data_IF_514737502720
#
_entry.id   IF_514737502720
#
_cell.length_a   1.000
_cell.length_b   1.000
_cell.length_c   1.000
_cell.angle_alpha   90.00
_cell.angle_beta   90.00
_cell.angle_gamma   90.00
#
_symmetry.space_group_name_H-M   'P 1'
#
loop_
_entity.id
_entity.type
_entity.pdbx_description
1 polymer ?
#
# COMPACT_ATOMS: atom_id res chain seq x y z
N UNK A 1 -4.01 -42.87 -14.39
CA UNK A 1 -3.34 -41.71 -14.84
C UNK A 1 -3.61 -41.00 -13.34
N UNK A 2 -2.33 -40.00 -12.62
CA UNK A 2 -2.59 -39.91 -11.23
C UNK A 2 -3.37 -38.58 -11.32
N UNK A 3 -4.61 -38.69 -10.48
CA UNK A 3 -5.30 -37.70 -10.16
C UNK A 3 -3.91 -36.63 -9.41
N UNK A 4 -4.24 -35.22 -10.77
CA UNK A 4 -3.37 -33.92 -9.88
C UNK A 4 -4.47 -33.46 -9.32
N UNK A 5 -4.40 -33.43 -7.78
CA UNK A 5 -4.46 -32.63 -6.51
C UNK A 5 -4.22 -31.01 -7.31
N UNK A 6 -6.14 -30.06 -7.39
CA UNK A 6 -6.07 -29.10 -7.38
C UNK A 6 -5.30 -28.92 -6.02
N UNK A 7 -4.08 -28.06 -5.95
CA UNK A 7 -3.22 -27.00 -5.14
C UNK A 7 -4.15 -25.60 -5.27
N UNK A 8 -5.29 -25.40 -4.20
CA UNK A 8 -5.85 -23.71 -3.99
C UNK A 8 -4.43 -23.07 -4.01
N UNK A 9 -4.07 -22.43 -4.93
CA UNK A 9 -3.06 -21.44 -4.68
C UNK A 9 -4.18 -19.86 -4.15
N UNK A 10 -3.87 -19.72 -2.79
CA UNK A 10 -4.29 -18.07 -2.56
C UNK A 10 -3.58 -16.86 -3.01
N UNK A 11 -3.67 -16.24 -4.12
CA UNK A 11 -2.85 -15.13 -4.37
C UNK A 11 -3.65 -13.68 -3.85
N UNK A 12 -2.70 -13.09 -3.44
CA UNK A 12 -2.86 -11.45 -2.33
C UNK A 12 -2.36 -10.83 -3.26
N UNK A 13 -3.29 -9.71 -3.62
CA UNK A 13 -3.35 -8.63 -4.24
C UNK A 13 -2.63 -7.67 -3.42
N UNK A 14 -1.98 -6.72 -3.99
CA UNK A 14 -1.69 -5.60 -3.29
C UNK A 14 -2.44 -4.56 -2.17
N UNK A 15 -3.52 -4.68 -2.57
CA UNK A 15 -4.85 -3.98 -1.88
C UNK A 15 -4.91 -5.07 -0.89
N UNK A 16 -5.15 -6.20 -0.99
CA UNK A 16 -5.50 -6.89 0.07
C UNK A 16 -4.16 -6.85 1.06
N UNK A 17 -3.03 -6.55 0.66
CA UNK A 17 -2.17 -6.53 1.58
C UNK A 17 -2.38 -5.13 2.37
N UNK A 18 -2.41 -4.23 1.92
CA UNK A 18 -2.95 -2.50 2.36
C UNK A 18 -4.19 -2.73 3.29
N UNK A 19 -5.10 -3.28 2.87
CA UNK A 19 -6.52 -3.74 3.81
C UNK A 19 -6.24 -4.59 4.98
N UNK A 20 -4.94 -5.45 4.97
CA UNK A 20 -4.81 -6.67 6.16
C UNK A 20 -3.97 -5.13 7.22
N UNK A 21 -2.94 -4.29 6.42
CA UNK A 21 -2.13 -3.50 7.49
C UNK A 21 -3.11 -2.61 8.11
N UNK A 22 -3.96 -1.93 7.10
CA UNK A 22 -4.81 -0.95 8.15
C UNK A 22 -5.64 -1.82 8.88
N UNK A 23 -6.24 -3.17 8.75
CA UNK A 23 -7.01 -4.09 9.65
C UNK A 23 -6.42 -4.17 10.99
N UNK A 24 -5.30 -4.20 11.08
CA UNK A 24 -4.13 -4.52 11.66
C UNK A 24 -3.67 -3.32 12.50
N UNK A 25 -3.32 -2.25 11.36
CA UNK A 25 -3.17 -0.70 12.18
C UNK A 25 -4.33 -0.40 13.44
N UNK A 26 -5.76 -0.31 12.66
CA UNK A 26 -6.70 -0.09 13.68
C UNK A 26 -7.02 -0.87 14.77
N UNK A 27 -6.58 -2.36 14.86
CA UNK A 27 -6.48 -2.70 16.25
C UNK A 27 -5.76 -3.08 17.07
N UNK A 28 -4.51 -2.36 16.65
CA UNK A 28 -3.43 -1.78 17.77
C UNK A 28 -3.81 -0.46 18.54
N UNK A 29 -2.85 0.09 19.12
CA UNK A 29 -2.79 0.54 20.13
C UNK A 29 -1.91 1.83 19.67
N UNK A 30 -2.79 2.96 19.01
CA UNK A 30 -1.89 4.25 18.77
C UNK A 30 -1.29 5.01 19.47
N UNK A 31 -0.68 6.26 19.32
CA UNK A 31 -0.22 7.18 19.45
C UNK A 31 0.14 8.42 18.84
N UNK A 32 -0.91 9.59 18.87
CA UNK A 32 -0.96 10.57 18.10
C UNK A 32 0.20 11.51 18.00
N UNK A 33 0.68 12.47 17.11
CA UNK A 33 1.71 13.58 17.09
C UNK A 33 2.07 14.12 18.29
N UNK A 34 0.91 14.47 19.17
CA UNK A 34 0.95 14.90 20.54
C UNK A 34 1.02 14.32 21.47
N UNK A 35 1.32 13.07 21.25
CA UNK A 35 1.85 11.80 22.82
C UNK A 35 0.23 11.43 22.84
N UNK A 36 -0.89 12.05 22.45
CA UNK A 36 -2.35 11.35 23.12
C UNK A 36 -2.87 9.36 22.15
N UNK A 37 -2.75 8.74 23.29
CA UNK A 37 -3.39 7.05 23.37
C UNK A 37 -4.70 7.19 22.96
N UNK A 38 -4.58 6.66 21.20
CA UNK A 38 -5.92 6.15 21.32
C UNK A 38 -5.90 4.90 20.86
N UNK A 39 -6.95 4.54 21.78
CA UNK A 39 -7.07 2.68 21.63
C UNK A 39 -7.72 2.25 20.55
N UNK A 40 -7.30 1.02 20.70
CA UNK A 40 -7.57 0.01 19.70
C UNK A 40 -9.04 -0.13 19.27
N UNK A 41 -9.38 -0.40 17.65
CA UNK A 41 -10.74 -0.71 17.45
C UNK A 41 -11.41 -1.46 17.88
N UNK A 42 -12.63 -1.66 18.31
CA UNK A 42 -12.77 -3.50 18.04
C UNK A 42 -13.44 -4.21 16.70
N UNK A 43 -12.95 -4.98 17.02
CA UNK A 43 -13.52 -5.73 15.37
C UNK A 43 -14.54 -5.54 15.11
N UNK A 44 -15.85 -5.57 15.94
CA UNK A 44 -17.33 -5.32 15.65
C UNK A 44 -17.72 -4.25 14.40
N UNK A 45 -16.73 -2.94 14.84
CA UNK A 45 -16.51 -1.79 14.16
C UNK A 45 -15.76 -1.81 13.08
N UNK A 46 -15.11 -2.41 13.14
CA UNK A 46 -14.26 -3.01 11.89
C UNK A 46 -15.06 -3.13 10.69
N UNK A 47 -15.14 -4.35 10.99
CA UNK A 47 -16.67 -5.22 10.20
C UNK A 47 -17.77 -4.16 9.80
N UNK A 48 -17.71 -3.32 10.56
CA UNK A 48 -19.26 -2.20 10.57
C UNK A 48 -19.03 -1.10 8.93
N UNK A 49 -17.66 -0.73 9.25
CA UNK A 49 -16.88 -0.13 8.48
C UNK A 49 -16.07 -0.59 6.83
N UNK A 50 -15.82 -2.20 6.74
CA UNK A 50 -15.77 -2.35 5.96
C UNK A 50 -17.17 -2.63 4.78
N UNK A 51 -18.16 -3.17 5.77
CA UNK A 51 -19.25 -3.10 5.12
C UNK A 51 -20.27 -1.80 4.35
N UNK A 52 -19.95 -0.74 5.41
CA UNK A 52 -20.58 0.14 4.72
C UNK A 52 -19.61 1.04 3.29
N UNK A 53 -18.07 1.22 3.53
CA UNK A 53 -17.38 0.94 2.23
C UNK A 53 -18.06 0.54 1.02
N UNK A 54 -18.07 -0.97 1.31
CA UNK A 54 -18.61 -2.03 0.00
C UNK A 54 -20.26 -1.15 -0.38
N UNK A 55 -20.84 -0.59 0.86
CA UNK A 55 -22.11 0.23 0.12
C UNK A 55 -21.80 1.00 -0.55
N UNK A 56 -21.26 1.52 -0.64
CA UNK A 56 -20.70 3.23 -1.00
C UNK A 56 -19.83 3.08 -2.24
N UNK A 57 -19.43 1.51 -2.74
CA UNK A 57 -19.11 1.29 -3.89
C UNK A 57 -17.10 1.71 -3.60
N UNK A 58 -16.70 2.03 -2.55
CA UNK A 58 -15.70 2.55 -1.94
C UNK A 58 -14.38 1.38 -1.53
N UNK A 59 -13.47 1.40 -2.00
CA UNK A 59 -12.61 0.81 -1.40
C UNK A 59 -11.45 1.36 -0.14
N UNK A 60 -11.32 0.89 0.90
CA UNK A 60 -10.16 1.35 1.82
C UNK A 60 -9.26 2.70 1.46
N UNK A 61 -9.04 2.34 -0.02
CA UNK A 61 -7.87 3.50 -0.04
C UNK A 61 -8.22 3.57 -1.65
N UNK A 62 -7.92 4.82 -2.00
CA UNK A 62 -8.35 5.44 -3.27
C UNK A 62 -7.17 5.33 -3.97
N UNK A 63 -7.32 5.02 -5.73
CA UNK A 63 -6.96 5.13 -6.65
C UNK A 63 -5.41 6.19 -6.41
N UNK A 64 -5.23 6.63 -5.48
CA UNK A 64 -4.59 7.76 -5.80
C UNK A 64 -3.66 8.05 -4.25
N UNK A 65 -4.35 6.79 -3.32
CA UNK A 65 -3.27 5.91 -2.27
C UNK A 65 -3.71 7.25 -0.60
N UNK A 66 -5.00 7.67 -1.16
CA UNK A 66 -5.53 8.52 0.14
C UNK A 66 -6.61 7.57 0.74
N UNK A 67 -6.06 7.09 2.19
CA UNK A 67 -7.02 6.14 2.67
C UNK A 67 -8.51 6.81 3.29
N UNK A 68 -9.84 5.84 3.17
CA UNK A 68 -10.73 6.38 2.85
C UNK A 68 -11.51 5.85 4.39
N UNK A 69 -10.05 5.69 5.46
CA UNK A 69 -10.59 5.21 6.62
C UNK A 69 -9.93 5.91 7.46
N UNK A 70 -10.42 6.08 8.78
CA UNK A 70 -9.34 7.33 9.79
C UNK A 70 -9.68 6.32 11.41
N UNK A 71 -9.61 6.80 12.25
CA UNK A 71 -9.65 6.99 13.78
C UNK A 71 -9.76 8.29 13.67
N UNK A 72 -10.44 9.08 14.84
CA UNK A 72 -10.56 9.74 16.49
C UNK A 72 -10.39 9.51 17.54
N UNK A 73 -9.86 10.33 18.37
CA UNK A 73 -8.64 10.23 19.78
C UNK A 73 -9.87 9.10 20.33
N UNK A 74 -10.88 8.38 20.35
CA UNK A 74 -11.60 8.22 21.09
C UNK A 74 -11.11 6.69 20.85
N UNK A 75 -10.84 5.87 19.13
CA UNK A 75 -10.33 4.70 18.31
C UNK A 75 -12.05 4.83 17.98
N UNK A 76 -12.84 5.74 17.49
CA UNK A 76 -13.77 5.15 16.50
C UNK A 76 -13.40 5.40 15.27
N UNK A 77 -13.94 4.71 14.01
CA UNK A 77 -13.75 4.90 12.55
C UNK A 77 -14.13 6.02 12.31
N UNK A 78 -13.46 6.64 11.40
CA UNK A 78 -14.00 7.85 10.70
C UNK A 78 -13.79 7.18 9.15
N UNK A 79 -15.09 7.43 8.34
CA UNK A 79 -15.06 6.93 7.13
C UNK A 79 -14.70 8.64 6.59
N UNK A 80 -13.86 8.53 5.59
CA UNK A 80 -13.73 9.83 4.66
C UNK A 80 -13.94 9.86 3.54
N UNK A 81 -14.78 10.19 2.72
CA UNK A 81 -14.82 10.43 0.94
C UNK A 81 -14.25 11.81 1.33
N UNK A 82 -13.17 11.79 0.40
CA UNK A 82 -12.55 12.89 -0.03
C UNK A 82 -12.68 14.19 1.04
N UNK A 83 -14.14 14.66 0.94
CA UNK A 83 -14.68 16.06 0.95
C UNK A 83 -15.70 16.04 2.35
N UNK A 84 -15.64 14.98 2.94
CA UNK A 84 -16.82 14.94 4.45
C UNK A 84 -16.47 13.95 5.52
N UNK A 85 -15.30 13.93 5.97
CA UNK A 85 -15.32 12.72 7.51
C UNK A 85 -16.11 12.50 8.05
N UNK A 86 -17.09 11.64 8.21
CA UNK A 86 -18.30 10.90 9.09
C UNK A 86 -18.14 9.82 9.76
N UNK A 87 -18.29 9.83 11.32
CA UNK A 87 -18.33 8.47 12.08
C UNK A 87 -19.13 7.55 11.67
N UNK A 88 -19.25 6.35 11.91
CA UNK A 88 -19.91 5.70 11.52
C UNK A 88 -21.21 5.51 12.49
N UNK A 89 -21.44 6.29 13.05
CA UNK A 89 -22.94 7.14 13.48
C UNK A 89 -23.93 7.55 12.82
N UNK A 90 -23.07 8.16 11.88
CA UNK A 90 -23.15 9.67 11.17
C UNK A 90 -22.88 10.76 11.97
N UNK A 91 -22.09 11.03 12.20
CA UNK A 91 -21.65 12.14 13.04
C UNK A 91 -20.40 12.40 12.25
N UNK A 92 -20.68 13.64 11.83
CA UNK A 92 -19.18 15.15 10.89
C UNK A 92 -18.01 15.19 11.86
N UNK A 93 -17.28 14.88 11.51
CA UNK A 93 -15.88 15.45 12.52
C UNK A 93 -15.46 16.27 12.02
N UNK A 94 -14.55 17.05 12.66
CA UNK A 94 -14.11 18.65 12.41
C UNK A 94 -12.10 17.81 11.85
N UNK A 95 -12.13 17.21 13.07
CA UNK A 95 -11.00 16.65 13.51
C UNK A 95 -10.43 15.60 12.75
N UNK A 96 -10.36 14.62 12.49
CA UNK A 96 -10.37 13.22 11.76
C UNK A 96 -8.83 13.20 11.43
N UNK A 97 -7.88 12.62 12.29
CA UNK A 97 -6.19 12.12 12.23
C UNK A 97 -6.32 11.38 11.38
N UNK A 98 -5.85 11.37 9.84
CA UNK A 98 -5.69 10.50 9.08
C UNK A 98 -3.97 9.48 9.34
N UNK A 99 -4.31 8.51 9.01
CA UNK A 99 -2.95 7.87 9.64
C UNK A 99 -2.01 7.33 9.07
N UNK A 100 -0.55 7.78 8.77
CA UNK A 100 -0.09 6.88 7.45
C UNK A 100 0.14 5.42 7.82
N UNK A 101 -0.61 4.75 7.52
CA UNK A 101 -0.68 3.02 7.39
C UNK A 101 0.35 2.54 6.48
N UNK A 102 0.80 3.38 5.52
CA UNK A 102 1.55 3.32 4.38
C UNK A 102 3.11 3.19 4.61
N UNK A 103 3.68 3.86 6.18
CA UNK A 103 5.05 4.34 6.18
C UNK A 103 5.62 2.59 6.09
N UNK A 104 7.00 2.85 6.16
CA UNK A 104 7.92 1.87 6.17
C UNK A 104 7.58 1.21 7.54
N UNK A 105 7.51 -0.29 7.20
CA UNK A 105 7.46 -1.40 8.21
C UNK A 105 8.46 -2.37 8.23
N UNK A 106 8.80 -2.88 9.52
CA UNK A 106 9.03 -3.70 10.16
C UNK A 106 9.22 -5.14 9.64
N UNK A 107 9.99 -5.67 9.10
CA UNK A 107 9.93 -7.05 8.55
C UNK A 107 10.13 -8.26 9.53
N UNK A 108 10.87 -7.67 10.52
CA UNK A 108 12.11 -8.72 11.47
C UNK A 108 13.17 -8.63 10.79
N UNK A 109 14.33 -9.21 11.64
CA UNK A 109 15.51 -9.32 11.52
C UNK A 109 16.37 -8.28 10.57
N UNK A 110 16.23 -7.08 11.03
CA UNK A 110 16.86 -6.00 10.41
C UNK A 110 16.11 -5.56 8.89
N UNK A 111 14.86 -5.72 8.62
CA UNK A 111 14.55 -5.24 7.08
C UNK A 111 13.36 -4.23 7.49
N UNK A 112 13.22 -3.27 6.99
CA UNK A 112 12.50 -2.31 6.82
C UNK A 112 11.55 -3.04 5.10
N UNK A 113 10.11 -2.58 5.01
CA UNK A 113 9.30 -2.97 4.03
C UNK A 113 9.65 -1.23 3.98
N UNK A 114 9.11 -1.55 2.12
CA UNK A 114 9.33 -0.27 1.51
C UNK A 114 8.25 0.49 2.24
N UNK A 115 8.29 2.06 1.73
CA UNK A 115 7.13 2.85 1.30
C UNK A 115 5.92 2.08 0.80
N UNK A 116 4.73 2.07 1.22
CA UNK A 116 3.92 1.59 0.34
C UNK A 116 2.96 2.26 -0.85
N UNK A 117 3.45 3.70 -0.82
CA UNK A 117 2.78 4.50 -1.85
C UNK A 117 4.00 4.95 -2.84
N UNK A 118 5.12 5.69 -1.92
CA UNK A 118 6.07 6.15 -2.48
C UNK A 118 7.35 5.54 -2.11
N UNK A 119 7.60 4.32 -2.33
CA UNK A 119 8.45 3.89 -2.21
C UNK A 119 10.14 4.02 -2.23
N UNK A 120 10.11 4.83 -3.44
CA UNK A 120 11.30 5.73 -4.20
C UNK A 120 10.56 7.13 -4.54
N UNK A 121 11.68 8.25 -4.20
CA UNK A 121 10.94 10.16 -4.90
C UNK A 121 10.58 9.69 -5.82
N UNK A 122 10.93 9.01 -6.88
CA UNK A 122 10.45 8.24 -8.47
C UNK A 122 9.56 6.99 -8.97
N UNK A 123 9.46 6.71 -7.53
CA UNK A 123 8.09 5.24 -7.75
C UNK A 123 7.06 5.43 -7.12
N UNK A 124 6.04 4.74 -7.58
CA UNK A 124 4.90 4.72 -6.86
C UNK A 124 4.16 3.49 -6.81
N UNK A 125 3.28 3.67 -5.58
CA UNK A 125 2.59 1.92 -6.05
C UNK A 125 1.25 2.34 -5.48
N UNK A 126 0.11 2.64 -6.58
CA UNK A 126 -1.27 2.72 -6.92
C UNK A 126 -2.27 1.60 -6.57
N UNK A 127 -3.18 1.02 -6.03
CA UNK A 127 -4.27 -0.06 -6.04
C UNK A 127 -4.60 -0.24 -7.49
N UNK A 128 -5.57 0.51 -7.67
CA UNK A 128 -5.80 0.52 -9.29
C UNK A 128 -5.30 0.49 -10.21
N UNK A 129 -4.11 0.67 -10.23
CA UNK A 129 -3.08 0.87 -11.21
C UNK A 129 -2.37 -0.26 -11.43
N UNK A 130 -1.97 -1.44 -12.54
CA UNK A 130 -0.95 -1.80 -12.76
C UNK A 130 -1.27 -3.29 -11.68
N UNK A 131 -2.88 -3.52 -11.09
CA UNK A 131 -2.96 -4.58 -10.34
C UNK A 131 -2.07 -3.83 -9.17
N UNK A 132 -1.37 -2.77 -8.94
CA UNK A 132 -1.09 -2.22 -7.13
C UNK A 132 0.55 -2.68 -7.94
N UNK A 133 1.71 -3.01 -9.38
CA UNK A 133 2.34 -3.07 -9.49
C UNK A 133 3.28 -1.76 -8.80
N UNK A 134 4.68 -2.22 -8.42
CA UNK A 134 5.53 -0.80 -8.39
C UNK A 134 5.60 -0.32 -9.65
N UNK A 135 5.71 1.16 -9.85
CA UNK A 135 5.78 1.78 -11.19
C UNK A 135 6.73 3.30 -11.52
N UNK A 136 7.58 3.77 -12.23
CA UNK A 136 7.96 4.92 -12.29
C UNK A 136 6.94 5.84 -11.97
N UNK A 137 6.78 6.84 -11.53
CA UNK A 137 5.67 7.92 -11.19
C UNK A 137 5.52 8.95 -12.54
N UNK A 138 3.90 8.88 -12.78
CA UNK A 138 3.39 9.58 -13.80
C UNK A 138 3.27 8.49 -15.06
N UNK A 139 3.96 7.17 -15.39
CA UNK A 139 3.89 6.11 -16.21
C UNK A 139 3.37 5.30 -15.98
N UNK A 140 3.35 4.26 -16.61
CA UNK A 140 2.96 2.79 -17.02
C UNK A 140 4.28 1.58 -16.71
N UNK A 141 5.22 2.09 -16.66
CA UNK A 141 6.93 1.44 -16.64
C UNK A 141 6.35 0.63 -15.30
N UNK A 142 6.69 -0.64 -15.05
CA UNK A 142 6.61 -1.50 -14.31
C UNK A 142 8.22 -1.52 -13.81
N UNK A 143 8.91 -1.61 -12.00
CA UNK A 143 10.41 -1.24 -12.19
C UNK A 143 10.91 -2.62 -12.34
N UNK A 144 9.81 -3.57 -11.80
CA UNK A 144 9.67 -5.29 -12.24
C UNK A 144 10.49 -5.13 -13.92
N UNK A 145 9.60 -4.76 -15.20
CA UNK A 145 10.20 -4.95 -16.03
C UNK A 145 11.89 -4.31 -16.33
N UNK A 146 11.95 -3.17 -15.59
CA UNK A 146 12.97 -2.76 -15.56
C UNK A 146 14.32 -3.50 -15.18
N UNK A 147 14.27 -3.99 -14.05
CA UNK A 147 15.05 -5.22 -13.69
C UNK A 147 15.54 -6.29 -14.40
N UNK A 148 14.33 -6.45 -14.95
CA UNK A 148 14.38 -8.05 -15.93
C UNK A 148 14.99 -7.79 -17.01
N UNK A 149 15.07 -6.39 -17.55
CA UNK A 149 16.57 -6.21 -18.66
C UNK A 149 17.51 -5.74 -18.37
N UNK A 150 18.09 -5.27 -16.89
CA UNK A 150 18.99 -5.27 -16.08
C UNK A 150 19.56 -6.91 -16.03
N UNK A 151 18.95 -7.79 -15.57
CA UNK A 151 19.02 -8.87 -15.42
C UNK A 151 19.68 -9.83 -16.94
N UNK A 152 19.07 -9.08 -18.05
CA UNK A 152 19.44 -9.64 -19.25
C UNK A 152 20.40 -8.53 -20.06
N UNK A 153 21.64 -7.83 -19.14
CA UNK A 153 22.79 -7.32 -19.23
C UNK A 153 22.88 -5.83 -20.23
N UNK A 154 21.58 -5.52 -19.69
CA UNK A 154 21.69 -4.04 -20.24
C UNK A 154 21.86 -3.27 -18.77
N UNK A 155 22.86 -1.88 -19.29
CA UNK A 155 22.91 -0.75 -17.84
C UNK A 155 21.85 -0.02 -18.34
N UNK A 156 21.72 1.17 -16.99
CA UNK A 156 20.75 1.88 -16.65
C UNK A 156 20.56 2.87 -17.91
N UNK A 157 21.79 3.22 -18.52
CA UNK A 157 21.64 4.12 -19.79
C UNK A 157 21.25 3.65 -21.04
N UNK A 158 21.38 2.58 -21.11
CA UNK A 158 20.81 1.43 -22.13
C UNK A 158 18.84 1.53 -22.26
N UNK A 159 18.57 1.06 -20.83
CA UNK A 159 17.38 1.06 -20.48
C UNK A 159 16.57 2.35 -20.34
N UNK A 160 17.11 3.31 -20.15
CA UNK A 160 16.68 4.96 -20.23
C UNK A 160 16.56 5.24 -21.46
N UNK A 161 17.23 4.37 -22.77
CA UNK A 161 17.24 5.21 -24.09
C UNK A 161 16.09 3.93 -25.21
N UNK A 162 15.65 3.05 -24.09
CA UNK A 162 14.52 2.19 -24.64
C UNK A 162 13.37 2.49 -23.95
N UNK A 163 13.24 3.30 -23.08
CA UNK A 163 12.06 4.36 -22.45
C UNK A 163 12.42 5.50 -22.51
N UNK A 164 12.27 6.42 -23.65
CA UNK A 164 12.61 7.90 -24.11
C UNK A 164 12.02 8.76 -23.05
N UNK A 165 10.38 8.18 -22.49
CA UNK A 165 9.52 8.65 -21.04
C UNK A 165 10.72 9.38 -20.06
N UNK A 166 11.47 7.63 -19.71
CA UNK A 166 12.27 7.41 -18.52
C UNK A 166 13.69 8.71 -18.10
N UNK A 167 13.68 9.47 -17.46
CA UNK A 167 15.61 9.93 -17.27
C UNK A 167 15.81 8.94 -16.56
N UNK A 168 17.46 8.91 -15.92
CA UNK A 168 18.73 7.93 -15.78
C UNK A 168 17.70 7.85 -13.86
N UNK A 169 17.62 9.01 -13.01
CA UNK A 169 16.89 8.84 -12.25
C UNK A 169 15.62 7.56 -11.73
N UNK A 170 15.02 8.07 -12.98
CA UNK A 170 13.65 7.24 -12.81
C UNK A 170 14.21 5.56 -12.93
N UNK A 171 15.44 5.22 -13.48
CA UNK A 171 15.61 4.24 -14.04
C UNK A 171 16.05 3.59 -11.99
N UNK A 172 17.26 4.28 -11.89
CA UNK A 172 17.75 4.11 -10.61
C UNK A 172 17.22 3.70 -9.39
N UNK A 173 15.99 4.59 -9.23
CA UNK A 173 15.08 4.30 -8.41
C UNK A 173 14.11 3.18 -8.69
N UNK A 174 14.14 3.11 -9.81
CA UNK A 174 13.03 1.44 -10.26
C UNK A 174 14.15 0.45 -9.87
N UNK A 175 15.46 0.38 -9.80
CA UNK A 175 16.24 -1.06 -9.48
C UNK A 175 16.68 -0.84 -7.86
N UNK A 176 16.93 0.47 -7.35
CA UNK A 176 17.07 0.48 -6.18
C UNK A 176 15.78 -0.23 -5.48
N UNK A 177 14.55 -0.25 -5.35
CA UNK A 177 13.14 -0.78 -4.99
C UNK A 177 13.65 -2.08 -5.32
N UNK A 178 13.57 -2.41 -6.49
CA UNK A 178 13.70 -3.95 -6.94
C UNK A 178 14.75 -4.90 -6.43
N UNK A 179 16.09 -4.16 -5.90
CA UNK A 179 17.46 -4.53 -4.94
C UNK A 179 16.95 -4.82 -3.43
N UNK A 180 16.06 -3.73 -3.10
CA UNK A 180 14.95 -4.36 -2.03
C UNK A 180 14.57 -5.41 -1.85
N UNK A 181 13.57 -5.69 -2.89
CA UNK A 181 12.18 -6.69 -2.82
C UNK A 181 13.25 -7.91 -3.15
N UNK A 182 14.03 -8.29 -3.67
CA UNK A 182 14.40 -9.57 -4.05
C UNK A 182 14.99 -10.07 -2.75
N UNK A 183 15.33 -9.75 -2.14
CA UNK A 183 16.01 -10.49 -0.88
C UNK A 183 14.74 -11.36 -0.02
N UNK A 184 13.50 -10.86 -0.25
CA UNK A 184 12.55 -11.01 0.63
C UNK A 184 11.90 -12.14 -0.56
N UNK A 185 12.07 -12.67 -2.18
CA UNK A 185 11.60 -13.70 -2.54
C UNK A 185 12.41 -14.72 -2.54
N UNK A 186 13.83 -14.49 -1.65
CA UNK A 186 14.43 -15.43 -1.75
C UNK A 186 14.79 -16.24 -0.33
N UNK A 187 13.45 -16.21 0.39
CA UNK A 187 13.52 -16.98 1.59
C UNK A 187 12.44 -17.41 1.36
N UNK A 188 11.35 -17.41 0.81
CA UNK A 188 10.17 -18.24 0.21
C UNK A 188 10.30 -19.82 -0.80
#
# INVERSE_FOLDING_TARGET
MPSVSAVRVKLWSYGDLLGLRTIAWLRATKTDEDGYRIPKTAMPMVRRALAELRSLDLHMWTGESTPNVGVDRAGAIVLEPAADARRLDGQRLIDAEVFEVLRPFDLGVDRAGPDLVRPRPRVRIVPGKLAGAPHVKDTRVETEALAALLTRGLNNFSISRLYPILDLEDVDDALDLERQLQPALALA
#
